data_IF_525661727138
#
_entry.id   IF_525661727138
#
_cell.length_a   1.000
_cell.length_b   1.000
_cell.length_c   1.000
_cell.angle_alpha   90.00
_cell.angle_beta   90.00
_cell.angle_gamma   90.00
#
_symmetry.space_group_name_H-M   'P 1'
#
loop_
_entity.id
_entity.type
_entity.pdbx_description
1 polymer ?
#
# COMPACT_ATOMS: atom_id res chain seq x y z
N UNK A 1 9.86 -11.89 -19.70
CA UNK A 1 10.62 -11.65 -18.61
C UNK A 1 10.49 -10.25 -18.43
N UNK A 2 10.55 -8.74 -17.80
CA UNK A 2 10.35 -7.94 -17.74
C UNK A 2 12.03 -7.75 -17.48
N UNK A 3 12.91 -6.90 -18.48
CA UNK A 3 13.98 -6.58 -18.41
C UNK A 3 14.29 -5.92 -17.28
N UNK A 4 15.38 -6.17 -16.31
CA UNK A 4 14.84 -5.52 -14.70
C UNK A 4 15.49 -4.23 -14.65
N UNK A 5 16.26 -3.47 -15.91
CA UNK A 5 17.15 -2.69 -16.02
C UNK A 5 16.28 -1.46 -16.91
N UNK A 6 15.22 -1.81 -17.59
CA UNK A 6 14.19 -1.31 -18.53
C UNK A 6 12.53 -1.53 -17.81
N UNK A 7 12.59 -0.84 -16.30
CA UNK A 7 11.11 -1.60 -16.30
C UNK A 7 10.06 -0.11 -16.26
N UNK A 8 8.79 -1.03 -16.96
CA UNK A 8 7.49 0.17 -16.78
C UNK A 8 7.76 0.91 -15.97
N UNK A 9 6.91 2.04 -15.96
CA UNK A 9 6.44 3.05 -14.95
C UNK A 9 5.59 2.75 -13.68
N UNK A 10 4.86 1.78 -13.90
CA UNK A 10 3.34 1.24 -13.43
C UNK A 10 4.12 0.06 -12.38
N UNK A 11 5.28 -0.78 -12.75
CA UNK A 11 5.36 -1.95 -12.45
C UNK A 11 5.35 -1.99 -10.97
N UNK A 12 5.54 -1.29 -10.02
CA UNK A 12 5.46 -1.11 -9.05
C UNK A 12 3.79 -1.13 -8.43
N UNK A 13 3.53 0.02 -9.21
CA UNK A 13 1.86 -0.30 -8.79
C UNK A 13 0.99 -1.39 -8.95
N UNK A 14 1.53 -2.15 -10.18
CA UNK A 14 1.26 -3.65 -10.27
C UNK A 14 1.54 -4.55 -9.22
N UNK A 15 3.08 -4.46 -8.79
CA UNK A 15 2.89 -5.14 -7.61
C UNK A 15 2.09 -5.07 -6.26
N UNK A 16 2.47 -3.44 -6.03
CA UNK A 16 2.31 -2.88 -4.84
C UNK A 16 0.15 -4.08 -4.93
N UNK A 17 -0.29 -3.39 -6.02
CA UNK A 17 -1.83 -3.43 -6.15
C UNK A 17 -2.00 -5.16 -5.76
N UNK A 18 -1.24 -5.71 -6.20
CA UNK A 18 -1.78 -7.54 -6.43
C UNK A 18 -1.44 -8.19 -5.45
N UNK A 19 -0.14 -7.61 -4.38
CA UNK A 19 0.38 -8.26 -2.82
C UNK A 19 -0.10 -7.55 -1.77
N UNK A 20 -1.00 -6.20 -1.57
CA UNK A 20 -1.96 -5.63 -1.21
C UNK A 20 -3.14 -6.08 -0.63
N UNK A 21 -3.11 -6.20 0.53
CA UNK A 21 -5.03 -6.61 0.86
C UNK A 21 -6.08 -5.98 -0.24
N UNK A 22 -7.13 -6.23 -0.34
CA UNK A 22 -8.09 -5.12 -0.99
C UNK A 22 -8.47 -4.11 -0.25
N UNK A 23 -8.90 -4.26 1.23
CA UNK A 23 -9.45 -3.06 1.90
C UNK A 23 -8.45 -2.51 2.40
N UNK A 24 -6.83 -2.81 2.77
CA UNK A 24 -5.84 -1.95 2.33
C UNK A 24 -5.79 -1.08 1.42
N UNK A 25 -5.64 -1.34 0.02
CA UNK A 25 -5.95 -0.57 -1.01
C UNK A 25 -6.83 0.38 -0.70
N UNK A 26 -7.82 0.12 -0.65
CA UNK A 26 -9.34 0.89 -0.04
C UNK A 26 -8.83 2.35 0.41
N UNK A 27 -8.44 1.80 2.16
CA UNK A 27 -8.23 2.58 3.16
C UNK A 27 -7.21 3.58 2.71
N UNK A 28 -5.81 3.15 1.92
CA UNK A 28 -5.11 3.83 1.15
C UNK A 28 -5.90 4.62 -0.07
N UNK A 29 -6.12 4.48 -0.94
CA UNK A 29 -6.90 5.36 -1.77
C UNK A 29 -7.58 6.45 -0.82
N UNK A 30 -8.20 5.92 -0.03
CA UNK A 30 -9.33 7.28 0.91
C UNK A 30 -8.37 8.08 1.32
N UNK A 31 -7.79 7.51 2.36
CA UNK A 31 -6.32 8.21 2.48
C UNK A 31 -5.84 9.64 2.10
N UNK A 32 -5.26 9.03 0.87
CA UNK A 32 -5.03 9.74 -0.19
C UNK A 32 -5.35 11.23 -1.25
N UNK A 33 -6.90 10.32 -0.83
CA UNK A 33 -7.99 11.24 -1.65
C UNK A 33 -8.53 12.49 -0.74
N UNK A 34 -8.45 12.13 0.53
CA UNK A 34 -8.69 12.80 1.28
C UNK A 34 -8.05 13.92 2.02
N UNK A 35 -6.57 13.25 1.74
CA UNK A 35 -5.15 14.44 1.94
C UNK A 35 -5.55 15.31 0.89
N UNK A 36 -5.14 14.74 -0.85
CA UNK A 36 -5.43 15.98 -1.37
C UNK A 36 -6.09 17.25 -1.39
N UNK A 37 -7.57 16.59 -1.16
CA UNK A 37 -9.13 17.35 -0.83
C UNK A 37 -8.84 18.48 -0.37
N UNK A 38 -8.02 17.79 1.17
CA UNK A 38 -7.69 19.11 2.54
C UNK A 38 -7.01 20.05 2.31
N UNK A 39 -5.62 19.33 1.62
CA UNK A 39 -4.44 20.25 1.35
C UNK A 39 -4.93 21.16 0.11
N UNK A 40 -5.65 20.79 -1.18
CA UNK A 40 -5.93 21.44 -1.61
C UNK A 40 -7.03 22.49 -1.78
N UNK A 41 -8.19 22.42 -0.82
CA UNK A 41 -8.97 23.79 0.01
C UNK A 41 -8.20 24.33 0.57
N UNK A 42 -7.52 24.05 1.40
CA UNK A 42 -6.40 25.01 2.53
C UNK A 42 -6.12 26.15 1.21
N UNK A 43 -5.22 25.63 0.36
CA UNK A 43 -4.51 26.18 -0.26
C UNK A 43 -5.28 27.45 -1.24
N UNK A 44 -6.29 27.17 -1.70
CA UNK A 44 -7.46 27.78 -2.65
C UNK A 44 -7.96 28.87 -1.52
N UNK A 45 -7.63 28.98 0.08
CA UNK A 45 -8.20 29.72 0.93
C UNK A 45 -7.65 30.58 1.71
N UNK A 46 -6.09 30.44 1.20
CA UNK A 46 -4.63 31.00 1.45
C UNK A 46 -4.96 32.72 0.87
N UNK A 47 -5.07 33.86 1.63
CA UNK A 47 -5.19 35.22 1.22
C UNK A 47 -3.89 35.36 1.39
N UNK A 48 -3.80 36.25 -0.17
CA UNK A 48 -2.18 36.93 -0.50
C UNK A 48 -1.53 37.66 0.73
N UNK A 49 -2.17 38.23 1.51
CA UNK A 49 -1.44 38.87 2.90
C UNK A 49 -1.40 38.26 3.64
N UNK A 50 -1.80 36.73 3.92
CA UNK A 50 -1.41 36.20 5.17
C UNK A 50 0.14 35.55 5.06
N UNK A 51 0.73 35.17 6.35
CA UNK A 51 1.76 34.38 6.54
C UNK A 51 1.63 33.24 5.36
N UNK A 52 2.64 32.44 4.66
CA UNK A 52 1.67 31.17 4.18
C UNK A 52 2.69 29.87 4.59
N UNK A 53 1.77 29.29 5.28
CA UNK A 53 2.09 28.13 5.71
C UNK A 53 1.72 27.00 4.93
N UNK A 54 2.99 25.96 4.71
CA UNK A 54 2.52 25.02 4.04
C UNK A 54 1.25 23.56 4.02
N UNK A 55 0.88 23.99 5.62
CA UNK A 55 0.23 23.08 6.36
C UNK A 55 -0.88 24.49 7.31
N UNK A 56 -2.28 23.96 7.47
CA UNK A 56 -3.27 24.53 8.12
C UNK A 56 -3.02 24.70 9.48
N UNK A 57 -2.52 23.26 10.21
CA UNK A 57 -2.30 22.94 11.67
C UNK A 57 -1.44 21.13 11.38
N UNK A 58 -0.74 21.07 13.03
CA UNK A 58 -0.97 20.08 12.77
C UNK A 58 -0.38 18.65 12.57
N UNK A 59 -1.71 18.14 11.99
CA UNK A 59 -2.41 17.29 11.82
C UNK A 59 -1.83 17.47 10.17
N UNK A 60 -2.32 18.36 9.51
CA UNK A 60 -1.91 18.44 8.11
C UNK A 60 -0.13 18.43 7.44
N UNK A 61 0.32 19.15 8.70
CA UNK A 61 1.68 18.93 8.61
C UNK A 61 2.14 17.39 8.55
N UNK A 62 1.88 16.71 9.53
CA UNK A 62 1.85 15.20 9.54
C UNK A 62 1.49 14.59 8.43
N UNK A 63 -0.16 14.73 7.80
CA UNK A 63 -0.16 14.25 6.43
C UNK A 63 0.84 14.37 5.78
N UNK A 64 1.10 15.82 5.10
CA UNK A 64 2.01 15.97 4.08
C UNK A 64 3.23 15.20 3.86
N UNK A 65 4.34 15.18 5.75
CA UNK A 65 5.19 14.55 5.88
C UNK A 65 5.21 13.02 5.09
N UNK A 66 3.81 12.27 6.00
CA UNK A 66 3.39 10.66 5.24
C UNK A 66 3.90 10.72 3.88
N UNK A 67 2.70 11.90 3.15
CA UNK A 67 2.63 11.89 1.31
C UNK A 67 3.96 11.94 0.77
N UNK A 68 4.65 12.94 1.51
CA UNK A 68 5.99 13.41 0.96
C UNK A 68 7.00 12.12 1.01
N UNK A 69 7.06 11.39 2.33
CA UNK A 69 7.85 10.09 2.65
C UNK A 69 7.39 8.92 1.88
N UNK A 70 6.09 8.86 1.12
CA UNK A 70 5.99 8.00 0.69
C UNK A 70 6.33 8.38 -0.93
N UNK A 71 5.83 9.33 -1.58
CA UNK A 71 5.68 9.91 -3.18
C UNK A 71 7.01 9.92 -3.38
N UNK A 72 8.15 10.88 -2.88
CA UNK A 72 9.10 11.29 -3.06
C UNK A 72 9.96 10.02 -3.47
N UNK A 73 10.06 9.15 -2.46
CA UNK A 73 11.36 7.60 -2.79
C UNK A 73 10.92 7.18 -4.31
N UNK A 74 9.84 6.94 -4.36
CA UNK A 74 8.60 6.40 -5.67
C UNK A 74 8.85 7.19 -7.08
N UNK A 75 8.79 8.37 -6.77
CA UNK A 75 8.89 9.18 -7.66
C UNK A 75 10.60 9.36 -8.37
N UNK A 76 11.49 9.17 -7.40
CA UNK A 76 12.72 9.01 -7.88
C UNK A 76 13.12 7.48 -8.42
N UNK A 77 12.62 6.89 -7.69
CA UNK A 77 12.74 5.34 -8.34
C UNK A 77 12.50 5.43 -9.87
N UNK A 78 10.90 6.27 -10.30
CA UNK A 78 10.33 5.75 -11.67
C UNK A 78 11.32 6.61 -12.51
N UNK A 79 11.55 8.03 -12.31
CA UNK A 79 12.54 8.78 -12.81
C UNK A 79 13.85 8.36 -13.22
N UNK A 80 14.52 8.15 -12.44
CA UNK A 80 15.83 7.46 -12.47
C UNK A 80 15.55 6.16 -13.08
N UNK A 81 14.45 5.43 -13.30
CA UNK A 81 14.78 4.13 -13.66
C UNK A 81 15.56 2.91 -12.68
N UNK A 82 15.28 2.93 -11.65
CA UNK A 82 15.83 2.69 -11.01
C UNK A 82 16.16 1.29 -11.03
N UNK A 83 16.76 0.09 -11.09
CA UNK A 83 16.74 -1.46 -11.13
C UNK A 83 15.93 -1.83 -10.07
N UNK A 84 14.61 -2.36 -10.27
CA UNK A 84 13.83 -3.42 -9.41
C UNK A 84 14.10 -5.31 -9.52
N UNK A 85 14.14 -5.95 -8.75
CA UNK A 85 13.90 -7.26 -8.78
C UNK A 85 12.92 -7.73 -7.81
N UNK A 86 11.52 -8.94 -8.63
CA UNK A 86 11.15 -9.62 -7.79
C UNK A 86 10.31 -9.06 -6.73
N UNK A 87 9.63 -8.10 -8.01
CA UNK A 87 8.05 -7.39 -7.21
C UNK A 87 9.05 -6.02 -6.85
N UNK A 88 8.09 -5.43 -5.72
CA UNK A 88 8.47 -4.34 -5.36
C UNK A 88 9.09 -4.46 -3.39
N UNK A 89 9.92 -5.08 -3.21
CA UNK A 89 10.75 -5.46 -1.97
C UNK A 89 11.39 -3.95 -1.82
N UNK A 90 12.12 -3.99 -2.33
CA UNK A 90 13.35 -2.85 -2.14
C UNK A 90 12.45 -1.40 -1.89
N UNK A 91 11.19 -1.64 -2.04
CA UNK A 91 10.00 -0.45 -1.58
C UNK A 91 9.29 -0.82 -0.43
N UNK A 92 9.36 -1.93 -0.13
CA UNK A 92 8.77 -2.04 1.58
C UNK A 92 8.89 -1.11 2.45
N UNK A 93 9.76 -0.69 2.61
CA UNK A 93 9.97 0.76 3.67
C UNK A 93 9.16 1.94 3.14
N UNK A 94 8.28 1.82 2.40
CA UNK A 94 7.16 2.96 1.72
C UNK A 94 5.67 2.57 2.28
N UNK A 95 5.32 1.18 3.00
CA UNK A 95 4.54 0.80 3.62
C UNK A 95 3.74 1.19 4.88
N UNK A 96 4.72 1.33 5.61
CA UNK A 96 4.40 1.97 6.90
C UNK A 96 3.80 3.75 6.66
N UNK A 97 4.18 4.28 6.11
CA UNK A 97 3.97 6.00 5.25
C UNK A 97 2.03 5.50 4.84
N UNK A 98 2.19 4.62 3.72
CA UNK A 98 0.63 4.45 3.33
C UNK A 98 -0.47 3.93 4.51
N UNK A 99 0.10 2.97 5.61
CA UNK A 99 -0.46 2.73 6.53
C UNK A 99 -1.03 4.12 7.33
N UNK A 100 -0.20 4.79 7.75
CA UNK A 100 -0.35 6.22 8.15
C UNK A 100 -0.95 6.80 7.62
N UNK A 101 -0.92 7.25 6.64
CA UNK A 101 -2.10 7.98 5.79
C UNK A 101 -3.50 7.74 5.82
N UNK A 102 -3.61 6.44 6.10
CA UNK A 102 -4.95 5.15 6.19
C UNK A 102 -5.77 5.76 7.38
N UNK A 103 -4.77 5.42 8.71
CA UNK A 103 -4.85 6.00 9.92
C UNK A 103 -5.34 7.37 10.06
N UNK A 104 -4.83 8.36 9.20
CA UNK A 104 -5.03 9.37 9.30
C UNK A 104 -6.93 10.20 9.21
N UNK A 105 -6.89 9.42 7.84
CA UNK A 105 -8.39 9.65 7.71
C UNK A 105 -9.23 9.19 8.19
N UNK A 106 -9.14 7.71 9.42
CA UNK A 106 -9.82 7.21 9.87
C UNK A 106 -9.95 7.48 10.99
N UNK A 107 -8.99 8.34 11.72
CA UNK A 107 -9.19 8.97 13.16
C UNK A 107 -10.43 10.62 12.58
N UNK A 108 -9.85 11.06 10.99
CA UNK A 108 -10.57 12.42 11.03
C UNK A 108 -12.16 11.94 11.19
N UNK A 109 -12.22 10.57 10.46
CA UNK A 109 -14.02 10.11 10.23
C UNK A 109 -14.80 10.30 11.40
N UNK A 110 -13.31 9.24 12.86
CA UNK A 110 -13.85 9.68 13.89
C UNK A 110 -14.06 11.03 14.90
N UNK A 111 -13.39 12.13 14.37
CA UNK A 111 -13.08 13.39 14.81
C UNK A 111 -14.54 14.22 14.18
N UNK A 112 -14.92 13.99 12.73
CA UNK A 112 -16.15 14.66 12.08
C UNK A 112 -17.60 13.77 12.61
N UNK A 113 -16.99 12.96 13.86
CA UNK A 113 -18.76 12.48 14.10
C UNK A 113 -19.45 11.81 13.42
N UNK A 114 -18.23 11.26 12.06
CA UNK A 114 -19.53 9.91 11.22
C UNK A 114 -18.90 8.75 11.54
N UNK A 115 -18.63 8.18 13.27
CA UNK A 115 -18.55 7.30 14.28
C UNK A 115 -18.75 5.85 13.63
N UNK A 116 -20.36 5.95 12.57
CA UNK A 116 -20.78 4.56 12.03
C UNK A 116 -20.00 4.65 11.45
N UNK A 117 -19.47 5.20 10.18
CA UNK A 117 -18.87 4.35 9.27
C UNK A 117 -17.48 4.20 9.95
N UNK A 118 -16.93 5.43 10.39
CA UNK A 118 -15.71 4.91 11.23
C UNK A 118 -15.91 3.27 12.22
N UNK A 119 -16.55 2.83 12.63
CA UNK A 119 -16.93 1.35 13.24
C UNK A 119 -17.13 0.22 12.42
N UNK A 120 -17.53 0.89 10.87
CA UNK A 120 -17.83 -0.07 9.85
C UNK A 120 -16.28 -0.33 9.10
N UNK A 121 -15.29 0.67 8.88
CA UNK A 121 -14.64 0.23 8.84
C UNK A 121 -13.63 -0.32 9.77
N UNK A 122 -13.45 -0.45 10.88
CA UNK A 122 -12.56 -1.42 11.60
C UNK A 122 -12.92 -2.56 12.00
N UNK A 123 -14.74 -2.63 11.70
CA UNK A 123 -15.28 -4.45 11.40
C UNK A 123 -14.56 -4.91 10.46
N UNK A 124 -14.33 -4.39 9.33
CA UNK A 124 -13.82 -4.52 7.87
C UNK A 124 -12.14 -5.30 8.23
N UNK A 125 -11.59 -4.17 8.83
CA UNK A 125 -10.28 -3.88 8.72
C UNK A 125 -9.46 -5.31 9.78
N UNK A 126 -11.19 -6.01 10.90
CA UNK A 126 -10.83 -6.98 11.88
C UNK A 126 -11.16 -8.04 11.48
N UNK A 127 -11.57 -8.60 10.36
CA UNK A 127 -12.15 -9.18 9.77
C UNK A 127 -11.18 -9.62 8.44
N UNK A 128 -10.56 -9.04 7.50
CA UNK A 128 -9.08 -8.82 7.03
C UNK A 128 -7.95 -9.07 7.66
N UNK A 129 -7.98 -8.63 8.64
CA UNK A 129 -6.69 -8.94 9.42
C UNK A 129 -7.05 -10.87 9.81
N UNK A 130 -8.25 -10.90 10.41
CA UNK A 130 -8.07 -12.25 10.92
C UNK A 130 -8.35 -13.29 9.24
N UNK A 131 -9.00 -12.84 8.51
CA UNK A 131 -8.37 -13.45 6.94
C UNK A 131 -6.78 -13.67 6.74
N UNK A 132 -6.22 -12.80 7.09
CA UNK A 132 -4.97 -12.85 6.63
C UNK A 132 -4.07 -13.85 7.46
N UNK A 133 -4.59 -13.50 8.93
CA UNK A 133 -3.74 -14.85 9.76
C UNK A 133 -3.82 -15.84 9.60
N UNK A 134 -5.20 -16.20 8.98
CA UNK A 134 -5.73 -17.53 8.79
C UNK A 134 -5.00 -18.28 7.51
N UNK A 135 -4.33 -17.37 6.42
CA UNK A 135 -3.30 -17.32 5.06
C UNK A 135 -2.57 -17.34 5.28
N UNK A 136 -1.99 -16.82 6.61
CA UNK A 136 -0.61 -16.82 6.86
C UNK A 136 -0.18 -18.54 7.45
N UNK A 137 -1.29 -19.06 8.25
CA UNK A 137 -1.05 -20.23 9.03
C UNK A 137 -1.07 -21.65 8.01
N UNK A 138 -2.27 -21.31 6.95
CA UNK A 138 -2.40 -22.44 5.80
C UNK A 138 -1.39 -22.11 4.75
N UNK A 139 -0.50 -21.09 4.55
CA UNK A 139 0.30 -20.84 3.55
C UNK A 139 1.52 -21.61 4.21
N UNK A 140 2.01 -21.77 5.01
CA UNK A 140 2.84 -22.04 6.26
C UNK A 140 3.61 -23.44 4.98
N UNK A 141 5.35 -23.13 4.92
CA UNK A 141 6.07 -21.93 5.10
C UNK A 141 6.17 -20.74 3.63
N UNK A 142 5.06 -21.35 2.50
CA UNK A 142 5.38 -20.15 1.33
C UNK A 142 4.39 -19.19 1.49
N UNK A 143 4.24 -18.42 2.71
CA UNK A 143 3.45 -17.30 2.67
C UNK A 143 4.14 -15.82 2.17
N UNK A 144 4.92 -15.78 1.67
CA UNK A 144 5.82 -15.01 0.62
C UNK A 144 5.11 -14.96 -0.46
N UNK A 145 3.85 -15.95 -1.40
CA UNK A 145 3.43 -15.66 -2.32
C UNK A 145 2.44 -15.49 -1.87
N UNK A 146 1.70 -14.50 -1.64
CA UNK A 146 0.48 -13.86 -1.39
C UNK A 146 0.05 -12.89 -2.50
N UNK A 147 -0.81 -13.53 -2.88
CA UNK A 147 -1.67 -12.43 -3.77
C UNK A 147 -3.39 -12.53 -3.37
N UNK A 148 -3.66 -11.08 -3.68
CA UNK A 148 -4.94 -10.53 -3.29
C UNK A 148 -5.89 -11.49 -3.52
N UNK A 149 -7.39 -11.83 -3.47
CA UNK A 149 -8.44 -12.52 -3.77
C UNK A 149 -8.84 -11.43 -5.08
N UNK A 150 -8.69 -10.33 -5.27
CA UNK A 150 -9.08 -9.55 -6.54
C UNK A 150 -8.18 -9.96 -7.89
N UNK A 151 -6.85 -10.08 -7.22
CA UNK A 151 -6.17 -9.96 -8.69
C UNK A 151 -5.56 -11.60 -8.70
N UNK A 152 -5.68 -12.61 -8.34
CA UNK A 152 -4.93 -13.83 -7.86
C UNK A 152 -5.15 -14.36 -9.08
N UNK A 153 -6.90 -14.29 -9.84
CA UNK A 153 -6.88 -15.39 -11.14
C UNK A 153 -5.92 -14.11 -12.25
N UNK A 154 -6.06 -12.94 -12.27
CA UNK A 154 -5.37 -12.57 -13.41
C UNK A 154 -3.56 -12.67 -13.29
N UNK A 155 -3.50 -12.99 -12.25
CA UNK A 155 -1.35 -12.81 -11.97
C UNK A 155 -1.54 -14.22 -12.36
N UNK A 156 -1.99 -15.02 -12.05
CA UNK A 156 -1.49 -16.76 -12.24
C UNK A 156 -0.82 -17.07 -13.55
N UNK A 157 0.46 -16.95 -13.44
CA UNK A 157 0.91 -17.84 -14.51
C UNK A 157 2.04 -16.74 -15.40
N UNK A 158 1.62 -15.14 -14.84
CA UNK A 158 2.28 -14.05 -15.43
C UNK A 158 3.43 -13.39 -14.77
N UNK A 159 3.23 -13.44 -13.27
CA UNK A 159 4.04 -12.80 -12.47
C UNK A 159 4.86 -14.39 -11.66
N UNK A 160 5.81 -14.13 -11.52
CA UNK A 160 6.90 -15.23 -10.84
C UNK A 160 6.24 -15.16 -9.55
N UNK A 161 5.81 -16.42 -9.15
CA UNK A 161 5.23 -16.66 -7.62
C UNK A 161 6.05 -17.21 -6.18
N UNK A 162 7.39 -17.68 -6.79
CA UNK A 162 8.05 -18.31 -5.74
C UNK A 162 9.86 -18.10 -5.89
N UNK A 163 10.11 -16.84 -5.83
CA UNK A 163 11.87 -16.19 -6.47
C UNK A 163 12.57 -17.33 -5.62
N UNK A 164 12.32 -17.27 -4.45
CA UNK A 164 13.49 -17.74 -2.95
C UNK A 164 13.42 -19.30 -3.35
N UNK A 165 12.25 -20.03 -4.02
CA UNK A 165 12.20 -21.41 -4.07
C UNK A 165 11.83 -22.41 -2.55
N UNK A 166 11.13 -21.77 -1.89
CA UNK A 166 10.84 -21.78 -0.58
C UNK A 166 9.83 -22.81 -0.36
N UNK A 167 8.83 -23.28 -1.68
CA UNK A 167 8.46 -24.36 -2.45
C UNK A 167 9.06 -25.68 -2.49
N UNK A 168 10.40 -25.91 -2.99
CA UNK A 168 11.27 -26.53 -3.60
C UNK A 168 10.98 -27.94 -3.01
N UNK A 169 11.94 -27.65 -1.11
CA UNK A 169 11.64 -28.68 -0.52
C UNK A 169 9.77 -29.35 -0.51
N UNK A 170 8.80 -28.60 -0.27
CA UNK A 170 7.75 -29.43 0.00
C UNK A 170 7.81 -30.00 -1.23
N UNK A 171 7.80 -29.50 -2.81
CA UNK A 171 7.73 -30.11 -3.50
C UNK A 171 8.51 -31.61 -4.21
N UNK A 172 9.55 -31.62 -3.31
CA UNK A 172 10.73 -32.67 -3.76
C UNK A 172 10.16 -33.37 -2.58
N UNK A 173 9.75 -33.41 -1.25
CA UNK A 173 9.23 -34.08 -0.11
C UNK A 173 7.89 -34.99 -0.77
N UNK A 174 7.10 -34.79 -1.41
CA UNK A 174 5.33 -34.68 -2.11
C UNK A 174 6.59 -35.79 -3.47
N UNK A 175 7.46 -35.79 -4.49
CA UNK A 175 7.69 -36.68 -4.75
C UNK A 175 8.37 -37.48 -4.46
N UNK A 176 8.73 -37.73 -3.75
CA UNK A 176 9.76 -39.06 -2.81
C UNK A 176 9.02 -39.99 -1.88
N UNK A 177 8.03 -39.37 -1.90
CA UNK A 177 6.89 -40.18 -0.62
C UNK A 177 5.82 -41.01 -1.82
#
# INVERSE_FOLDING_TARGET
YLDPENLPWHYFFIWFGVTTPPIFLLLILFGIMYFIKEYFSYFLKIKLNSDIFLWKNENGMIDLFFFLLFFTPLFFVICLNSTMYNGWRHLYFLYPFFILLSLSFLCRLEEKKYIRLFKIFLLIIFFQCFSNIFFIYKSHPVQNVYFNSVFKKYVKGKLPVDYWGVGNKKTIDNLLS
#
